data_IF_725447994316
#
_entry.id   IF_725447994316
#
_cell.length_a   1.000
_cell.length_b   1.000
_cell.length_c   1.000
_cell.angle_alpha   90.00
_cell.angle_beta   90.00
_cell.angle_gamma   90.00
#
_symmetry.space_group_name_H-M   'P 1'
#
loop_
_entity.id
_entity.type
_entity.pdbx_description
1 polymer ?
2 non-polymer ?
3 non-polymer ?
4 water ?
#
# COMPACT_ATOMS: atom_id res chain seq x y z
N UNK A 22 10.93 9.37 -10.84
CA UNK A 22 9.75 8.46 -10.94
C UNK A 22 9.81 7.30 -9.92
N UNK A 23 8.87 7.34 -8.97
CA UNK A 23 8.82 6.36 -7.89
C UNK A 23 8.34 5.03 -8.36
N UNK A 24 8.49 4.03 -7.50
CA UNK A 24 8.18 2.66 -7.81
C UNK A 24 7.45 2.07 -6.61
N UNK A 25 6.35 1.37 -6.88
CA UNK A 25 5.54 0.79 -5.82
C UNK A 25 5.32 -0.68 -6.06
N UNK A 26 5.09 -1.41 -4.97
CA UNK A 26 4.69 -2.81 -5.04
C UNK A 26 3.54 -3.09 -4.09
N UNK A 27 2.63 -3.94 -4.54
CA UNK A 27 1.53 -4.38 -3.71
C UNK A 27 1.45 -5.89 -3.86
N UNK A 28 1.68 -6.61 -2.75
CA UNK A 28 1.72 -8.05 -2.79
C UNK A 28 0.85 -8.67 -1.73
N UNK A 29 0.36 -9.88 -2.01
CA UNK A 29 -0.33 -10.66 -1.00
C UNK A 29 0.33 -12.02 -0.92
N UNK A 30 0.80 -12.39 0.27
CA UNK A 30 1.41 -13.70 0.47
C UNK A 30 0.49 -14.54 1.31
N UNK A 31 0.64 -15.86 1.22
CA UNK A 31 0.03 -16.75 2.21
C UNK A 31 1.14 -17.53 2.87
N UNK A 32 1.18 -17.50 4.19
CA UNK A 32 2.13 -18.30 4.95
C UNK A 32 1.60 -19.72 5.07
N UNK A 33 2.50 -20.66 5.32
CA UNK A 33 2.11 -22.03 5.64
C UNK A 33 1.35 -22.01 7.00
N UNK A 34 0.46 -23.00 7.23
CA UNK A 34 -0.46 -22.92 8.38
C UNK A 34 0.26 -22.65 9.69
N UNK A 35 -0.23 -21.66 10.45
CA UNK A 35 0.35 -21.34 11.74
C UNK A 35 1.63 -20.50 11.71
N UNK A 36 2.14 -20.20 10.53
CA UNK A 36 3.43 -19.47 10.42
C UNK A 36 3.32 -17.98 10.04
N UNK A 37 2.10 -17.43 10.01
CA UNK A 37 1.92 -16.04 9.57
C UNK A 37 2.75 -15.07 10.41
N UNK A 38 2.60 -15.14 11.73
CA UNK A 38 3.30 -14.20 12.58
C UNK A 38 4.83 -14.33 12.50
N UNK A 39 5.35 -15.55 12.44
CA UNK A 39 6.80 -15.72 12.28
C UNK A 39 7.28 -15.09 10.96
N UNK A 40 6.51 -15.24 9.88
CA UNK A 40 6.93 -14.70 8.60
C UNK A 40 6.86 -13.17 8.61
N UNK A 41 5.81 -12.63 9.22
CA UNK A 41 5.67 -11.17 9.39
C UNK A 41 6.87 -10.57 10.12
N UNK A 42 7.25 -11.18 11.23
CA UNK A 42 8.43 -10.73 11.98
C UNK A 42 9.70 -10.74 11.11
N UNK A 43 9.87 -11.78 10.30
CA UNK A 43 11.02 -11.89 9.36
C UNK A 43 11.02 -10.78 8.29
N UNK A 44 9.86 -10.53 7.71
CA UNK A 44 9.68 -9.45 6.73
C UNK A 44 9.99 -8.07 7.31
N UNK A 45 9.41 -7.78 8.48
CA UNK A 45 9.58 -6.47 9.12
C UNK A 45 11.05 -6.23 9.43
N UNK A 46 11.69 -7.20 10.08
CA UNK A 46 13.13 -7.13 10.37
C UNK A 46 13.95 -6.94 9.10
N UNK A 47 13.66 -7.75 8.08
CA UNK A 47 14.40 -7.73 6.83
C UNK A 47 14.33 -6.43 6.07
N UNK A 48 13.27 -5.65 6.32
CA UNK A 48 13.02 -4.43 5.58
C UNK A 48 13.58 -3.14 6.20
N UNK A 49 14.34 -3.24 7.29
CA UNK A 49 14.89 -2.02 7.93
C UNK A 49 16.03 -1.43 7.13
N UNK A 50 16.08 -0.10 7.10
CA UNK A 50 17.21 0.66 6.53
C UNK A 50 17.63 0.20 5.14
N UNK A 51 16.65 -0.06 4.26
CA UNK A 51 16.94 -0.27 2.83
C UNK A 51 17.04 1.08 2.15
N UNK A 52 18.23 1.47 1.63
CA UNK A 52 18.34 2.77 0.95
C UNK A 52 17.31 2.93 -0.16
N UNK A 53 16.71 4.11 -0.25
CA UNK A 53 15.69 4.39 -1.27
C UNK A 53 14.27 3.94 -0.95
N UNK A 54 14.08 3.15 0.12
CA UNK A 54 12.73 2.75 0.56
C UNK A 54 12.07 3.91 1.28
N UNK A 55 10.89 4.32 0.80
CA UNK A 55 10.16 5.43 1.40
C UNK A 55 9.09 4.91 2.34
N UNK A 56 8.52 3.75 2.00
CA UNK A 56 7.69 3.05 2.94
C UNK A 56 7.58 1.56 2.65
N UNK A 57 7.34 0.80 3.71
CA UNK A 57 7.28 -0.66 3.67
C UNK A 57 6.32 -1.06 4.81
N UNK A 58 5.19 -1.64 4.44
CA UNK A 58 4.10 -1.94 5.39
C UNK A 58 3.71 -3.40 5.25
N UNK A 59 3.70 -4.10 6.37
CA UNK A 59 3.31 -5.49 6.43
C UNK A 59 2.01 -5.54 7.24
N UNK A 60 0.98 -6.16 6.67
CA UNK A 60 -0.35 -6.18 7.28
C UNK A 60 -0.98 -7.56 7.32
N UNK A 61 -1.73 -7.85 8.38
CA UNK A 61 -2.54 -9.06 8.44
C UNK A 61 -3.84 -8.84 7.66
N UNK A 62 -4.50 -9.92 7.31
CA UNK A 62 -5.79 -9.85 6.67
C UNK A 62 -6.83 -10.41 7.62
N UNK A 63 -7.82 -9.60 8.02
CA UNK A 63 -8.90 -10.06 8.89
C UNK A 63 -9.74 -11.21 8.32
N UNK A 64 -9.74 -11.38 7.00
CA UNK A 64 -10.57 -12.41 6.38
C UNK A 64 -9.85 -13.75 6.19
N UNK A 65 -8.54 -13.75 6.37
CA UNK A 65 -7.72 -14.94 6.12
C UNK A 65 -6.53 -14.97 7.07
N UNK A 66 -6.55 -15.88 8.07
CA UNK A 66 -5.47 -15.97 9.08
C UNK A 66 -4.07 -16.25 8.52
N UNK A 67 -3.97 -16.74 7.27
CA UNK A 67 -2.66 -17.07 6.67
C UNK A 67 -2.09 -15.96 5.82
N UNK A 68 -2.89 -14.95 5.50
CA UNK A 68 -2.50 -13.94 4.52
C UNK A 68 -1.72 -12.80 5.10
N UNK A 69 -0.87 -12.24 4.24
CA UNK A 69 -0.05 -11.08 4.57
C UNK A 69 -0.07 -10.16 3.37
N UNK A 70 -0.41 -8.89 3.63
CA UNK A 70 -0.31 -7.84 2.60
C UNK A 70 0.93 -7.06 2.80
N UNK A 71 1.69 -6.89 1.72
CA UNK A 71 2.92 -6.11 1.76
C UNK A 71 2.81 -4.97 0.78
N UNK A 72 2.99 -3.73 1.25
CA UNK A 72 2.96 -2.59 0.34
C UNK A 72 4.27 -1.83 0.46
N UNK A 73 4.80 -1.40 -0.68
CA UNK A 73 6.13 -0.80 -0.72
C UNK A 73 6.17 0.41 -1.62
N UNK A 74 6.90 1.45 -1.21
CA UNK A 74 7.16 2.61 -2.08
C UNK A 74 8.65 2.84 -2.07
N UNK A 75 9.23 2.94 -3.26
CA UNK A 75 10.67 3.19 -3.43
C UNK A 75 10.88 4.43 -4.23
N UNK A 76 12.04 5.07 -4.08
CA UNK A 76 12.29 6.27 -4.86
C UNK A 76 12.49 5.95 -6.35
N UNK A 77 12.82 4.69 -6.65
CA UNK A 77 13.05 4.26 -8.00
C UNK A 77 13.02 2.74 -8.04
N UNK A 78 12.76 2.15 -9.23
CA UNK A 78 12.87 0.71 -9.36
C UNK A 78 14.32 0.22 -9.09
N UNK A 79 15.29 1.10 -9.37
CA UNK A 79 16.70 0.80 -9.14
C UNK A 79 17.04 0.52 -7.69
N UNK A 80 16.51 1.32 -6.77
CA UNK A 80 16.70 1.07 -5.34
C UNK A 80 16.14 -0.28 -4.86
N UNK A 81 14.98 -0.67 -5.39
CA UNK A 81 14.36 -1.95 -5.05
C UNK A 81 15.22 -3.12 -5.52
N UNK A 82 15.76 -3.01 -6.73
CA UNK A 82 16.69 -4.01 -7.27
C UNK A 82 17.95 -4.07 -6.42
N UNK A 83 18.51 -2.91 -6.09
CA UNK A 83 19.77 -2.83 -5.35
C UNK A 83 19.67 -3.40 -3.93
N UNK A 84 18.47 -3.37 -3.36
CA UNK A 84 18.22 -3.83 -1.99
C UNK A 84 18.60 -5.31 -1.77
N UNK A 85 18.65 -6.11 -2.84
CA UNK A 85 19.05 -7.53 -2.74
C UNK A 85 20.54 -7.74 -2.45
N UNK A 86 21.33 -6.68 -2.56
CA UNK A 86 22.74 -6.75 -2.19
C UNK A 86 22.91 -6.62 -0.67
N UNK A 87 21.84 -6.28 0.04
CA UNK A 87 21.92 -6.10 1.50
C UNK A 87 21.86 -7.46 2.21
N UNK A 88 22.86 -7.76 3.07
CA UNK A 88 22.87 -9.03 3.79
C UNK A 88 21.56 -9.28 4.56
N UNK A 89 21.01 -8.22 5.16
CA UNK A 89 19.79 -8.36 5.94
C UNK A 89 18.59 -8.74 5.06
N UNK A 90 18.56 -8.23 3.84
CA UNK A 90 17.51 -8.59 2.88
C UNK A 90 17.67 -10.05 2.46
N UNK A 91 18.90 -10.47 2.19
CA UNK A 91 19.19 -11.86 1.86
C UNK A 91 18.79 -12.83 2.98
N UNK A 92 19.17 -12.52 4.23
CA UNK A 92 18.74 -13.30 5.39
C UNK A 92 17.23 -13.41 5.53
N UNK A 93 16.51 -12.31 5.30
CA UNK A 93 15.04 -12.35 5.38
C UNK A 93 14.46 -13.34 4.35
N UNK A 94 15.00 -13.32 3.13
CA UNK A 94 14.57 -14.24 2.08
C UNK A 94 14.93 -15.68 2.46
N UNK A 95 16.16 -15.89 2.92
CA UNK A 95 16.61 -17.21 3.36
C UNK A 95 15.69 -17.80 4.43
N UNK A 96 15.36 -16.97 5.43
CA UNK A 96 14.60 -17.43 6.57
C UNK A 96 13.11 -17.47 6.26
N UNK A 97 12.68 -16.62 5.32
CA UNK A 97 11.27 -16.45 5.02
C UNK A 97 10.72 -17.46 4.04
N UNK A 98 11.49 -17.82 3.01
CA UNK A 98 11.03 -18.74 1.95
C UNK A 98 10.37 -20.05 2.45
N UNK A 99 10.96 -20.72 3.46
CA UNK A 99 10.29 -21.93 3.96
C UNK A 99 8.87 -21.67 4.48
N UNK A 100 8.56 -20.44 4.89
CA UNK A 100 7.26 -20.15 5.49
C UNK A 100 6.21 -19.68 4.47
N UNK A 101 6.61 -19.54 3.21
CA UNK A 101 5.72 -19.02 2.19
C UNK A 101 5.03 -20.20 1.49
N UNK A 102 3.70 -20.23 1.60
CA UNK A 102 2.89 -21.22 0.89
C UNK A 102 2.60 -20.74 -0.53
N UNK A 103 2.41 -19.42 -0.68
CA UNK A 103 2.03 -18.85 -1.96
C UNK A 103 2.24 -17.34 -2.00
N UNK A 104 2.43 -16.83 -3.21
CA UNK A 104 2.32 -15.40 -3.45
C UNK A 104 1.14 -15.23 -4.40
N UNK A 105 0.01 -14.79 -3.88
CA UNK A 105 -1.24 -14.75 -4.64
C UNK A 105 -1.34 -13.55 -5.56
N UNK A 106 -0.71 -12.45 -5.17
CA UNK A 106 -0.78 -11.22 -5.92
C UNK A 106 0.51 -10.47 -5.84
N UNK A 107 0.87 -9.80 -6.93
CA UNK A 107 2.11 -9.06 -6.99
C UNK A 107 2.00 -8.02 -8.05
N UNK A 108 1.70 -6.79 -7.66
CA UNK A 108 1.47 -5.68 -8.60
C UNK A 108 2.53 -4.62 -8.50
N UNK A 109 3.14 -4.28 -9.63
CA UNK A 109 4.06 -3.14 -9.70
C UNK A 109 3.23 -1.90 -10.00
N UNK A 110 3.53 -0.80 -9.34
CA UNK A 110 2.76 0.42 -9.52
C UNK A 110 3.75 1.57 -9.64
N UNK A 111 3.24 2.73 -10.03
CA UNK A 111 4.02 3.97 -10.09
C UNK A 111 3.33 5.00 -9.18
N UNK A 112 3.73 5.06 -7.89
CA UNK A 112 3.21 6.10 -6.98
C UNK A 112 3.46 7.51 -7.53
N UNK A 113 2.45 8.38 -7.49
CA UNK A 113 2.60 9.72 -8.04
C UNK A 113 2.22 10.83 -7.08
N UNK A 114 1.58 10.48 -5.98
CA UNK A 114 1.13 11.49 -5.01
C UNK A 114 0.72 10.84 -3.72
N UNK A 115 0.58 11.66 -2.69
CA UNK A 115 0.14 11.17 -1.40
C UNK A 115 0.80 11.88 -0.24
N UNK A 116 0.74 11.25 0.93
CA UNK A 116 1.11 11.91 2.18
C UNK A 116 1.70 10.92 3.13
N UNK A 117 2.49 11.45 4.06
CA UNK A 117 2.97 10.69 5.22
C UNK A 117 4.04 9.63 4.98
N UNK A 118 4.79 9.75 3.90
CA UNK A 118 5.89 8.82 3.66
C UNK A 118 7.31 9.43 3.63
N UNK A 119 7.40 10.74 3.85
CA UNK A 119 8.68 11.46 3.87
C UNK A 119 9.47 11.43 2.56
N UNK B 22 -5.63 -1.35 17.31
CA UNK B 22 -4.91 -1.77 16.06
C UNK B 22 -4.88 -0.67 15.01
N UNK B 23 -3.88 -0.77 14.13
CA UNK B 23 -3.83 0.07 12.95
C UNK B 23 -4.80 -0.47 11.95
N UNK B 24 -5.19 0.37 11.02
CA UNK B 24 -6.18 0.02 10.01
C UNK B 24 -5.62 0.36 8.64
N UNK B 25 -5.69 -0.59 7.71
CA UNK B 25 -5.18 -0.34 6.37
C UNK B 25 -6.23 -0.59 5.33
N UNK B 26 -6.07 0.08 4.18
CA UNK B 26 -6.92 -0.13 3.02
C UNK B 26 -6.03 -0.25 1.80
N UNK B 27 -6.39 -1.15 0.90
CA UNK B 27 -5.71 -1.32 -0.38
C UNK B 27 -6.83 -1.40 -1.40
N UNK B 28 -6.86 -0.47 -2.36
CA UNK B 28 -7.97 -0.39 -3.31
C UNK B 28 -7.49 -0.18 -4.74
N UNK B 29 -8.25 -0.71 -5.68
CA UNK B 29 -7.97 -0.47 -7.08
C UNK B 29 -9.23 0.08 -7.73
N UNK B 30 -9.08 1.12 -8.54
CA UNK B 30 -10.22 1.60 -9.33
C UNK B 30 -9.77 1.87 -10.75
N UNK B 31 -10.75 2.00 -11.65
CA UNK B 31 -10.47 2.42 -13.01
C UNK B 31 -11.21 3.71 -13.28
N UNK B 32 -10.49 4.70 -13.79
CA UNK B 32 -11.09 5.93 -14.29
C UNK B 32 -11.77 5.65 -15.63
N UNK B 33 -12.69 6.54 -16.04
CA UNK B 33 -13.27 6.50 -17.37
C UNK B 33 -12.14 6.80 -18.35
N UNK B 34 -12.21 6.30 -19.61
CA UNK B 34 -11.03 6.36 -20.49
C UNK B 34 -10.42 7.77 -20.66
N UNK B 35 -9.12 7.86 -20.41
CA UNK B 35 -8.41 9.12 -20.54
C UNK B 35 -8.44 10.01 -19.30
N UNK B 36 -9.20 9.60 -18.29
CA UNK B 36 -9.43 10.47 -17.11
C UNK B 36 -8.62 10.10 -15.86
N UNK B 37 -7.64 9.19 -16.00
CA UNK B 37 -6.85 8.75 -14.83
C UNK B 37 -6.16 9.92 -14.11
N UNK B 38 -5.43 10.74 -14.86
CA UNK B 38 -4.67 11.83 -14.26
C UNK B 38 -5.55 12.86 -13.52
N UNK B 39 -6.70 13.19 -14.08
CA UNK B 39 -7.64 14.13 -13.43
C UNK B 39 -8.19 13.54 -12.15
N UNK B 40 -8.51 12.25 -12.18
CA UNK B 40 -9.02 11.58 -10.98
C UNK B 40 -7.94 11.47 -9.91
N UNK B 41 -6.72 11.15 -10.31
CA UNK B 41 -5.62 11.10 -9.37
C UNK B 41 -5.43 12.44 -8.67
N UNK B 42 -5.51 13.55 -9.43
CA UNK B 42 -5.40 14.90 -8.86
C UNK B 42 -6.40 15.14 -7.74
N UNK B 43 -7.66 14.76 -8.00
CA UNK B 43 -8.75 14.87 -7.04
C UNK B 43 -8.48 14.05 -5.77
N UNK B 44 -7.96 12.83 -5.94
CA UNK B 44 -7.69 11.95 -4.79
C UNK B 44 -6.60 12.52 -3.91
N UNK B 45 -5.54 13.03 -4.54
CA UNK B 45 -4.39 13.56 -3.82
C UNK B 45 -4.74 14.87 -3.10
N UNK B 46 -5.48 15.75 -3.77
CA UNK B 46 -6.07 16.96 -3.17
C UNK B 46 -7.01 16.62 -2.00
N UNK B 47 -7.90 15.64 -2.21
CA UNK B 47 -8.87 15.23 -1.19
C UNK B 47 -8.28 14.67 0.10
N UNK B 48 -7.13 13.99 0.00
CA UNK B 48 -6.54 13.30 1.14
C UNK B 48 -5.54 14.13 1.97
N UNK B 49 -5.52 15.45 1.74
CA UNK B 49 -4.60 16.35 2.44
C UNK B 49 -4.77 16.36 3.96
N UNK B 50 -3.64 16.14 4.64
CA UNK B 50 -3.43 16.35 6.10
C UNK B 50 -4.46 15.77 7.11
N UNK B 51 -5.30 14.84 6.67
CA UNK B 51 -6.28 14.18 7.56
C UNK B 51 -5.61 13.63 8.81
N UNK B 52 -6.20 13.86 10.01
CA UNK B 52 -5.56 13.41 11.27
C UNK B 52 -5.63 11.90 11.51
N UNK B 53 -4.54 11.32 12.03
CA UNK B 53 -4.44 9.87 12.23
C UNK B 53 -3.99 9.10 10.99
N UNK B 54 -3.84 9.79 9.85
CA UNK B 54 -3.31 9.17 8.63
C UNK B 54 -1.80 9.05 8.73
N UNK B 55 -1.30 7.81 8.61
CA UNK B 55 0.13 7.54 8.65
C UNK B 55 0.71 7.45 7.24
N UNK B 56 -0.07 6.91 6.31
CA UNK B 56 0.38 6.78 4.93
C UNK B 56 -0.83 6.85 4.01
N UNK B 57 -0.67 7.53 2.88
CA UNK B 57 -1.68 7.60 1.83
C UNK B 57 -0.95 7.69 0.50
N UNK B 58 -1.12 6.68 -0.35
CA UNK B 58 -0.36 6.61 -1.58
C UNK B 58 -1.30 6.35 -2.74
N UNK B 59 -1.20 7.19 -3.76
CA UNK B 59 -2.01 7.05 -4.98
C UNK B 59 -1.02 6.74 -6.11
N UNK B 60 -1.29 5.66 -6.86
CA UNK B 60 -0.32 5.15 -7.84
C UNK B 60 -0.96 4.77 -9.16
N UNK B 61 -0.22 4.99 -10.24
CA UNK B 61 -0.62 4.50 -11.55
C UNK B 61 -0.26 3.01 -11.69
N UNK B 62 -0.86 2.35 -12.68
CA UNK B 62 -0.51 0.98 -13.01
C UNK B 62 0.02 0.94 -14.47
N UNK B 63 1.32 0.63 -14.66
CA UNK B 63 1.90 0.63 -16.04
C UNK B 63 1.20 -0.30 -17.04
N UNK B 64 0.49 -1.31 -16.55
CA UNK B 64 -0.20 -2.25 -17.44
C UNK B 64 -1.64 -1.88 -17.78
N UNK B 65 -2.18 -0.83 -17.15
CA UNK B 65 -3.52 -0.40 -17.45
C UNK B 65 -3.59 1.10 -17.25
N UNK B 66 -3.65 1.87 -18.37
CA UNK B 66 -3.56 3.34 -18.31
C UNK B 66 -4.73 3.99 -17.58
N UNK B 67 -5.81 3.24 -17.34
CA UNK B 67 -6.97 3.78 -16.61
C UNK B 67 -6.97 3.42 -15.14
N UNK B 68 -6.11 2.50 -14.72
CA UNK B 68 -6.13 2.00 -13.32
C UNK B 68 -5.44 2.93 -12.32
N UNK B 69 -5.93 2.91 -11.08
CA UNK B 69 -5.37 3.64 -9.96
C UNK B 69 -5.32 2.72 -8.73
N UNK B 70 -4.17 2.63 -8.08
CA UNK B 70 -4.07 1.90 -6.82
C UNK B 70 -4.01 2.86 -5.67
N UNK B 71 -4.79 2.61 -4.62
CA UNK B 71 -4.73 3.44 -3.42
C UNK B 71 -4.37 2.61 -2.21
N UNK B 72 -3.36 3.03 -1.46
CA UNK B 72 -3.06 2.35 -0.20
C UNK B 72 -3.08 3.37 0.92
N UNK B 73 -3.62 2.97 2.08
CA UNK B 73 -3.78 3.86 3.22
C UNK B 73 -3.43 3.14 4.49
N UNK B 74 -2.79 3.84 5.42
CA UNK B 74 -2.55 3.29 6.75
C UNK B 74 -3.03 4.33 7.76
N UNK B 75 -3.85 3.90 8.71
CA UNK B 75 -4.36 4.78 9.75
C UNK B 75 -3.96 4.24 11.09
N UNK B 76 -3.86 5.11 12.11
CA UNK B 76 -3.51 4.62 13.44
C UNK B 76 -4.67 3.85 14.12
N UNK B 77 -5.88 3.98 13.59
CA UNK B 77 -7.04 3.23 14.04
C UNK B 77 -8.19 3.29 13.02
N UNK B 78 -9.18 2.38 13.13
CA UNK B 78 -10.34 2.51 12.25
C UNK B 78 -11.18 3.76 12.56
N UNK B 79 -11.13 4.22 13.82
CA UNK B 79 -11.82 5.43 14.25
C UNK B 79 -11.30 6.68 13.53
N UNK B 80 -9.98 6.83 13.46
CA UNK B 80 -9.37 7.94 12.72
C UNK B 80 -9.77 7.92 11.23
N UNK B 81 -9.79 6.74 10.63
CA UNK B 81 -10.27 6.62 9.25
C UNK B 81 -11.67 7.15 9.11
N UNK B 82 -12.59 6.69 9.96
CA UNK B 82 -13.98 7.15 9.90
C UNK B 82 -14.12 8.65 10.15
N UNK B 83 -13.35 9.17 11.12
CA UNK B 83 -13.40 10.60 11.44
C UNK B 83 -12.96 11.42 10.24
N UNK B 84 -11.91 10.99 9.55
CA UNK B 84 -11.42 11.77 8.42
C UNK B 84 -12.30 11.62 7.19
N UNK B 85 -12.83 10.43 7.00
CA UNK B 85 -13.70 10.16 5.86
C UNK B 85 -14.94 11.04 5.90
N UNK B 86 -15.36 11.41 7.11
CA UNK B 86 -16.53 12.25 7.30
C UNK B 86 -16.27 13.75 7.09
N UNK B 87 -15.02 14.16 6.94
CA UNK B 87 -14.76 15.59 6.69
C UNK B 87 -15.42 15.96 5.38
N UNK B 88 -16.09 17.13 5.35
CA UNK B 88 -16.77 17.58 4.14
C UNK B 88 -15.86 17.60 2.92
N UNK B 89 -14.61 18.01 3.10
CA UNK B 89 -13.67 18.11 2.01
C UNK B 89 -13.34 16.73 1.42
N UNK B 90 -13.31 15.70 2.27
CA UNK B 90 -13.07 14.32 1.80
C UNK B 90 -14.29 13.84 1.03
N UNK B 91 -15.47 14.11 1.60
CA UNK B 91 -16.72 13.81 0.91
C UNK B 91 -16.85 14.55 -0.43
N UNK B 92 -16.39 15.81 -0.46
CA UNK B 92 -16.40 16.61 -1.69
C UNK B 92 -15.55 15.95 -2.80
N UNK B 93 -14.38 15.44 -2.41
CA UNK B 93 -13.46 14.76 -3.32
C UNK B 93 -14.10 13.49 -3.90
N UNK B 94 -14.76 12.71 -3.04
CA UNK B 94 -15.51 11.53 -3.47
C UNK B 94 -16.59 11.92 -4.49
N UNK B 95 -17.34 12.99 -4.20
CA UNK B 95 -18.41 13.47 -5.06
C UNK B 95 -17.88 13.95 -6.42
N UNK B 96 -16.80 14.73 -6.39
CA UNK B 96 -16.17 15.27 -7.61
C UNK B 96 -15.54 14.15 -8.43
N UNK B 97 -15.05 13.11 -7.75
CA UNK B 97 -14.41 11.98 -8.39
C UNK B 97 -15.37 11.02 -9.08
N UNK B 98 -16.59 10.90 -8.55
CA UNK B 98 -17.53 9.87 -9.01
C UNK B 98 -17.72 9.81 -10.54
N UNK B 99 -17.99 10.97 -11.21
CA UNK B 99 -18.19 10.92 -12.66
C UNK B 99 -16.96 10.45 -13.43
N UNK B 100 -15.79 10.48 -12.79
CA UNK B 100 -14.55 10.06 -13.44
C UNK B 100 -14.20 8.59 -13.20
N UNK B 101 -15.02 7.92 -12.40
CA UNK B 101 -14.76 6.54 -12.01
C UNK B 101 -15.58 5.61 -12.89
N UNK B 102 -14.92 4.74 -13.64
CA UNK B 102 -15.63 3.70 -14.38
C UNK B 102 -16.03 2.53 -13.49
N UNK B 103 -15.13 2.14 -12.57
CA UNK B 103 -15.36 0.96 -11.73
C UNK B 103 -14.46 0.98 -10.51
N UNK B 104 -14.96 0.37 -9.43
CA UNK B 104 -14.16 0.11 -8.25
C UNK B 104 -13.87 -1.38 -8.28
N UNK B 105 -12.61 -1.78 -8.38
CA UNK B 105 -12.30 -3.18 -8.64
C UNK B 105 -12.01 -4.04 -7.42
N UNK B 106 -11.21 -3.51 -6.51
CA UNK B 106 -10.77 -4.28 -5.35
C UNK B 106 -10.78 -3.33 -4.18
N UNK B 107 -11.09 -3.84 -3.01
CA UNK B 107 -11.09 -3.03 -1.81
C UNK B 107 -10.82 -3.94 -0.65
N UNK B 108 -9.59 -3.92 -0.15
CA UNK B 108 -9.21 -4.80 0.94
C UNK B 108 -8.95 -4.00 2.18
N UNK B 109 -9.55 -4.43 3.28
CA UNK B 109 -9.26 -3.89 4.60
C UNK B 109 -8.17 -4.74 5.20
N UNK B 110 -7.18 -4.12 5.84
CA UNK B 110 -6.04 -4.86 6.36
C UNK B 110 -5.76 -4.40 7.78
N UNK B 111 -4.90 -5.13 8.48
CA UNK B 111 -4.45 -4.75 9.82
C UNK B 111 -2.93 -4.61 9.78
N UNK B 112 -2.43 -3.39 9.48
CA UNK B 112 -0.99 -3.19 9.46
C UNK B 112 -0.40 -3.48 10.84
N UNK B 113 0.73 -4.18 10.87
CA UNK B 113 1.33 -4.55 12.15
C UNK B 113 2.79 -4.13 12.27
N UNK B 114 3.41 -3.76 11.16
CA UNK B 114 4.80 -3.35 11.23
C UNK B 114 5.29 -2.84 9.90
N UNK B 115 6.47 -2.25 9.92
CA UNK B 115 7.01 -1.69 8.71
C UNK B 115 7.81 -0.46 8.99
N UNK B 116 8.10 0.30 7.94
CA UNK B 116 9.06 1.39 8.04
C UNK B 116 8.62 2.55 7.22
N UNK B 117 9.11 3.73 7.59
CA UNK B 117 8.97 4.92 6.76
C UNK B 117 7.62 5.62 6.77
N UNK B 118 6.72 5.21 7.68
CA UNK B 118 5.40 5.85 7.79
C UNK B 118 5.22 6.62 9.11
X LIG C 1 10.97 -14.09 -0.18
X LIG C 1 10.73 -12.16 1.30
X LIG C 1 10.68 -13.23 -1.42
X LIG C 1 10.30 -11.33 0.08
X LIG C 1 10.45 -13.55 1.05
X LIG C 1 10.91 -11.83 -1.13
X LIG D 1 5.45 13.85 3.90
X LIG D 1 5.67 15.22 4.40
X LIG D 1 4.02 13.71 3.56
X LIG D 1 6.29 13.63 2.71
X LIG D 1 5.82 12.86 4.94
X LIG E 1 -14.46 6.13 -3.17
X LIG E 1 -12.62 7.70 -3.36
X LIG E 1 -15.00 6.56 -4.55
X LIG E 1 -13.12 8.15 -4.74
X LIG E 1 -13.05 6.36 -3.08
X LIG E 1 -14.54 7.89 -4.89
X LIG F 1 9.36 5.13 10.58
X LIG F 1 9.31 5.58 11.99
X LIG F 1 9.87 6.24 9.75
X LIG F 1 10.26 3.96 10.46
X LIG F 1 7.99 4.75 10.15
#
# INVERSE_FOLDING_TARGET
XHHHHHHSSGVDLGTENLYFQSMYGLIGKMRATPGQRDALIAILVEGASSMPGCLSYVVAQDPKDPDAIWITEVWDSPESHKASLSLPSVQDAIACGRPLIAALDEHHETVPVGGHGIGAAA
XHHHHHHSSGVDLGTENLYFQSMYGLIGKMRATPGQRDALIAILVEGASSMPGCLSYVVAQDPKDPDAIWITEVWDSPESHKASLSLPSVQDAIACGRPLIAALDEHHETVPVGGHGIGAAA
DIO C1 C2 C1' C2' O1 O1'
SO4 S O1 O2 O3 O4
DIO C1 C2 C1' C2' O1 O1'
SO4 S O1 O2 O3 O4
#
